data_IF_830319925979
#
_entry.id   IF_830319925979
#
_cell.length_a   1.000
_cell.length_b   1.000
_cell.length_c   1.000
_cell.angle_alpha   90.00
_cell.angle_beta   90.00
_cell.angle_gamma   90.00
#
_symmetry.space_group_name_H-M   'P 1'
#
loop_
_entity.id
_entity.type
_entity.pdbx_description
1 polymer ?
#
# COMPACT_ATOMS: atom_id res chain seq x y z
N UNK A 1 -32.80 -22.83 -35.65
CA UNK A 1 -31.56 -22.40 -34.95
C UNK A 1 -30.85 -21.67 -34.17
N UNK A 2 -31.99 -21.10 -32.94
CA UNK A 2 -31.22 -19.65 -31.99
C UNK A 2 -31.14 -19.97 -30.49
N UNK A 3 -31.44 -21.06 -30.23
CA UNK A 3 -31.15 -21.13 -28.56
C UNK A 3 -29.75 -21.69 -28.23
N UNK A 4 -29.15 -22.16 -29.37
CA UNK A 4 -27.52 -22.73 -28.75
C UNK A 4 -26.68 -21.00 -28.26
N UNK A 5 -27.03 -19.94 -28.75
CA UNK A 5 -26.78 -18.96 -28.51
C UNK A 5 -27.23 -18.28 -26.86
N UNK A 6 -28.12 -18.08 -26.61
CA UNK A 6 -28.64 -17.55 -25.75
C UNK A 6 -28.50 -18.56 -24.09
N UNK A 7 -28.25 -20.03 -24.39
CA UNK A 7 -27.89 -20.91 -23.47
C UNK A 7 -26.26 -20.98 -23.07
N UNK A 8 -25.62 -20.29 -24.10
CA UNK A 8 -24.25 -20.30 -23.67
C UNK A 8 -23.61 -18.90 -23.24
N UNK A 9 -24.44 -17.84 -23.57
CA UNK A 9 -24.79 -16.56 -23.24
C UNK A 9 -24.84 -16.75 -21.56
N UNK A 10 -26.10 -17.01 -20.74
CA UNK A 10 -26.49 -17.35 -19.69
C UNK A 10 -25.47 -18.00 -18.68
N UNK A 11 -24.84 -19.17 -19.03
CA UNK A 11 -23.50 -19.71 -18.90
C UNK A 11 -22.24 -19.14 -18.27
N UNK A 12 -22.23 -18.41 -19.51
CA UNK A 12 -21.31 -17.36 -19.51
C UNK A 12 -21.56 -16.32 -18.31
N UNK A 13 -22.21 -15.92 -18.05
CA UNK A 13 -23.02 -14.76 -17.26
C UNK A 13 -23.36 -15.31 -15.63
N UNK A 14 -23.36 -16.47 -16.04
CA UNK A 14 -23.51 -17.87 -14.42
C UNK A 14 -22.17 -17.59 -13.71
N UNK A 15 -21.30 -17.65 -14.36
CA UNK A 15 -19.85 -17.93 -14.39
C UNK A 15 -19.37 -16.57 -13.63
N UNK A 16 -19.46 -15.95 -14.25
CA UNK A 16 -19.00 -14.58 -14.18
C UNK A 16 -19.45 -13.92 -12.85
N UNK A 17 -21.02 -14.37 -12.47
CA UNK A 17 -21.33 -13.36 -11.21
C UNK A 17 -21.04 -14.37 -10.28
N UNK A 18 -20.59 -15.52 -10.71
CA UNK A 18 -20.30 -16.89 -9.13
C UNK A 18 -18.60 -16.50 -8.74
N UNK A 19 -17.90 -15.62 -9.51
CA UNK A 19 -16.50 -15.20 -9.91
C UNK A 19 -16.46 -14.05 -9.04
N UNK A 20 -17.93 -12.86 -9.20
CA UNK A 20 -17.29 -11.97 -8.29
C UNK A 20 -17.64 -11.82 -7.27
N UNK A 21 -18.73 -13.22 -6.81
CA UNK A 21 -19.49 -13.04 -5.38
C UNK A 21 -18.23 -13.84 -4.32
N UNK A 22 -17.43 -14.59 -5.29
CA UNK A 22 -16.60 -15.66 -4.45
C UNK A 22 -15.30 -14.54 -4.22
N UNK A 23 -15.19 -13.70 -4.90
CA UNK A 23 -14.19 -12.57 -4.35
C UNK A 23 -14.54 -11.34 -3.30
N UNK A 24 -15.78 -11.18 -3.64
CA UNK A 24 -16.43 -10.13 -2.24
C UNK A 24 -16.67 -10.74 -1.17
N UNK A 25 -17.00 -11.72 -0.90
CA UNK A 25 -17.51 -12.69 0.63
C UNK A 25 -16.35 -12.80 1.12
N UNK A 26 -14.96 -13.29 0.57
CA UNK A 26 -13.63 -13.25 1.39
C UNK A 26 -13.38 -12.66 2.65
N UNK A 27 -13.51 -11.14 2.40
CA UNK A 27 -12.50 -9.75 2.42
C UNK A 27 -13.41 -9.31 3.96
N UNK A 28 -14.59 -9.00 3.98
CA UNK A 28 -15.69 -8.59 4.96
C UNK A 28 -15.90 -9.91 6.43
N UNK A 29 -15.64 -11.52 5.58
CA UNK A 29 -16.05 -12.22 6.76
C UNK A 29 -14.47 -12.64 7.59
N UNK A 30 -13.64 -12.64 6.51
CA UNK A 30 -12.04 -12.85 7.02
C UNK A 30 -11.90 -11.18 8.38
N UNK A 31 -11.96 -10.25 8.25
CA UNK A 31 -11.85 -9.31 9.08
C UNK A 31 -12.39 -9.39 10.30
N UNK A 32 -14.37 -9.70 10.14
CA UNK A 32 -15.18 -9.43 11.02
C UNK A 32 -14.37 -10.87 12.29
N UNK A 33 -13.99 -11.57 11.87
CA UNK A 33 -13.28 -13.10 12.54
C UNK A 33 -11.73 -12.52 13.08
N UNK A 34 -11.00 -12.04 12.70
CA UNK A 34 -9.54 -12.11 12.57
C UNK A 34 -9.28 -10.48 13.19
N UNK A 35 -10.08 -9.72 13.17
CA UNK A 35 -10.07 -8.34 13.46
C UNK A 35 -8.56 -7.83 14.33
N UNK A 36 -7.97 -7.04 13.43
CA UNK A 36 -6.64 -6.74 14.37
C UNK A 36 -7.21 -5.42 14.85
N UNK A 37 -6.36 -5.17 16.33
CA UNK A 37 -7.11 -4.42 17.32
C UNK A 37 -6.11 -2.98 16.47
N UNK A 38 -6.96 -1.89 16.51
CA UNK A 38 -6.80 -1.46 15.64
C UNK A 38 -5.36 0.04 16.31
N UNK A 39 -4.58 0.11 15.15
CA UNK A 39 -3.01 0.46 15.55
C UNK A 39 -3.05 1.92 16.71
N UNK A 40 -4.13 2.71 16.35
CA UNK A 40 -4.27 3.48 17.36
C UNK A 40 -4.90 3.37 18.58
N UNK A 41 -5.19 1.71 18.73
CA UNK A 41 -5.16 1.44 20.33
C UNK A 41 -3.71 0.98 21.39
N UNK A 42 -2.38 0.44 20.26
CA UNK A 42 -1.45 0.40 20.88
C UNK A 42 -0.95 1.89 21.35
N UNK A 43 -1.07 3.16 20.88
CA UNK A 43 -0.43 4.34 21.07
C UNK A 43 -1.75 5.00 22.20
N UNK A 44 -2.93 5.02 22.74
CA UNK A 44 -3.65 4.82 23.69
C UNK A 44 -2.87 4.92 25.20
N UNK A 45 -2.04 5.00 25.41
CA UNK A 45 -0.55 4.93 26.65
C UNK A 45 -2.22 4.66 27.69
N UNK A 46 -1.98 3.45 28.74
CA UNK A 46 -1.76 3.76 29.90
C UNK A 46 -2.44 4.65 30.61
N UNK A 47 -3.79 4.81 31.03
CA UNK A 47 -4.29 5.24 31.81
C UNK A 47 -5.69 4.56 32.89
N UNK A 48 -5.47 3.60 33.44
CA UNK A 48 -6.68 2.97 34.27
C UNK A 48 -7.29 1.70 34.04
N UNK A 49 -6.75 0.80 34.82
CA UNK A 49 -8.11 -0.43 34.84
C UNK A 49 -8.53 -1.97 34.09
N UNK A 50 -7.92 -2.56 33.82
CA UNK A 50 -8.70 -3.75 33.50
C UNK A 50 -9.08 -4.19 32.37
N UNK A 51 -8.80 -5.17 31.61
CA UNK A 51 -9.29 -6.83 31.79
C UNK A 51 -8.19 -7.80 30.71
N UNK A 52 -7.73 -8.41 30.90
CA UNK A 52 -7.76 -9.86 30.78
C UNK A 52 -7.24 -10.12 29.15
N UNK A 53 -5.75 -10.65 29.60
CA UNK A 53 -5.17 -11.50 27.95
C UNK A 53 -5.84 -13.37 28.29
N UNK A 54 -6.52 -14.31 27.74
CA UNK A 54 -6.62 -15.13 27.81
C UNK A 54 -5.40 -16.03 27.54
N UNK A 55 -4.99 -16.26 29.23
CA UNK A 55 -4.08 -17.79 29.08
C UNK A 55 -4.51 -18.99 29.28
N UNK A 56 -4.56 -19.86 28.38
CA UNK A 56 -5.05 -21.41 28.55
C UNK A 56 -4.42 -22.21 29.93
N UNK A 57 -5.32 -23.01 30.14
CA UNK A 57 -4.94 -24.15 31.27
C UNK A 57 -4.62 -24.27 32.79
N UNK A 58 -5.37 -24.85 33.46
CA UNK A 58 -5.42 -25.55 34.16
C UNK A 58 -4.28 -25.54 35.94
N UNK A 59 -4.99 -25.61 37.15
CA UNK A 59 -4.03 -26.08 38.31
C UNK A 59 -4.37 -25.38 39.90
N UNK A 60 -5.70 -26.23 40.47
CA UNK A 60 -5.90 -26.08 41.49
C UNK A 60 -5.44 -24.87 42.87
N UNK A 61 -6.49 -24.17 43.31
CA UNK A 61 -6.58 -24.21 44.95
C UNK A 61 -5.44 -23.47 45.76
N UNK A 62 -5.76 -22.62 46.54
CA UNK A 62 -6.09 -22.75 47.86
C UNK A 62 -6.38 -21.40 48.21
N UNK A 63 -7.63 -20.85 49.03
CA UNK A 63 -7.72 -19.58 50.19
C UNK A 63 -6.46 -19.82 51.43
N UNK A 64 -6.30 -19.20 51.81
CA UNK A 64 -7.19 -18.78 53.48
C UNK A 64 -7.52 -16.99 53.69
N UNK A 65 -8.88 -17.24 54.82
CA UNK A 65 -9.30 -15.86 54.99
C UNK A 65 -8.37 -14.93 55.83
N UNK A 66 -8.78 -14.50 56.87
CA UNK A 66 -8.48 -13.53 57.76
C UNK A 66 -8.41 -12.01 57.98
N UNK A 67 -9.64 -11.25 58.63
CA UNK A 67 -9.28 -10.07 59.38
C UNK A 67 -10.11 -9.01 58.64
N UNK A 68 -11.76 -8.66 59.77
CA UNK A 68 -12.31 -7.19 59.53
C UNK A 68 -11.18 -6.53 60.20
N UNK A 69 -11.46 -5.34 59.96
CA UNK A 69 -11.82 -4.15 61.06
C UNK A 69 -12.57 -3.02 60.32
N UNK A 70 -13.65 -2.29 61.26
CA UNK A 70 -14.36 -1.34 61.16
C UNK A 70 -13.24 0.16 61.42
N UNK A 71 -13.29 1.33 60.24
CA UNK A 71 -13.89 2.44 61.72
C UNK A 71 -14.07 3.67 60.09
N UNK A 72 -14.60 4.34 60.55
CA UNK A 72 -14.83 5.77 60.15
C UNK A 72 -13.87 6.88 60.62
N UNK A 73 -13.47 7.50 59.69
CA UNK A 73 -13.66 8.77 59.83
C UNK A 73 -12.85 9.82 58.76
N UNK A 74 -13.79 11.07 58.84
CA UNK A 74 -13.78 11.99 58.26
C UNK A 74 -12.20 12.48 58.14
N UNK A 75 -11.26 12.84 56.69
CA UNK A 75 -10.39 13.95 56.20
C UNK A 75 -9.96 14.22 55.35
N UNK A 76 -10.37 14.96 54.45
CA UNK A 76 -9.83 15.98 53.55
C UNK A 76 -8.68 15.94 53.63
N UNK A 77 -7.60 15.62 52.93
CA UNK A 77 -6.32 16.25 52.26
C UNK A 77 -6.82 17.49 51.82
N UNK A 78 -6.28 18.73 52.78
CA UNK A 78 -5.82 20.16 52.49
C UNK A 78 -4.43 19.99 52.17
N UNK A 79 -3.86 20.35 50.67
CA UNK A 79 -2.72 20.39 50.28
C UNK A 79 -2.00 21.27 51.05
N UNK A 80 -1.08 21.21 50.46
CA UNK A 80 0.30 22.33 51.38
C UNK A 80 0.35 23.81 50.29
N UNK A 81 0.22 24.33 51.09
CA UNK A 81 0.60 26.27 50.49
C UNK A 81 1.42 26.19 49.20
N UNK A 82 1.69 26.55 48.42
CA UNK A 82 2.07 26.69 47.24
C UNK A 82 2.17 25.52 45.97
N UNK A 83 1.21 24.98 45.83
CA UNK A 83 0.84 24.27 44.58
C UNK A 83 -0.71 25.27 43.81
N UNK A 84 -0.18 25.93 43.18
CA UNK A 84 -0.95 26.25 42.18
C UNK A 84 -1.83 25.33 41.63
N UNK A 85 -3.02 24.80 41.63
CA UNK A 85 -3.77 24.27 41.12
C UNK A 85 -3.70 24.66 38.99
N UNK A 86 -2.52 24.33 38.70
CA UNK A 86 -2.74 25.40 36.71
C UNK A 86 -4.01 24.11 36.20
N UNK A 87 -4.84 25.14 36.04
CA UNK A 87 -6.00 24.98 34.89
C UNK A 87 -5.50 23.83 33.97
N UNK A 88 -6.33 22.65 34.00
CA UNK A 88 -5.90 21.72 33.16
C UNK A 88 -6.17 22.16 31.26
N UNK A 89 -6.76 23.21 31.20
CA UNK A 89 -7.07 23.88 30.29
C UNK A 89 -5.63 24.18 29.42
N UNK A 90 -4.29 24.59 30.08
CA UNK A 90 -3.24 24.99 29.43
C UNK A 90 -2.47 23.96 28.81
N UNK A 91 -2.37 22.73 29.38
CA UNK A 91 -0.96 21.29 28.78
C UNK A 91 -1.36 21.12 27.69
N UNK A 92 -1.30 21.61 26.69
CA UNK A 92 -0.89 20.92 25.09
C UNK A 92 -2.16 20.72 24.62
N UNK A 93 -2.20 21.46 23.24
CA UNK A 93 -2.72 20.89 22.56
C UNK A 93 -2.07 19.26 21.91
N UNK A 94 -2.90 18.08 22.77
CA UNK A 94 -2.02 16.92 22.09
C UNK A 94 -2.71 16.79 21.14
N UNK A 95 -2.07 16.43 20.31
CA UNK A 95 -2.00 16.52 18.83
C UNK A 95 -3.07 15.35 18.63
N UNK A 96 -4.39 15.00 18.34
CA UNK A 96 -5.05 14.09 18.25
C UNK A 96 -4.75 12.98 17.74
N UNK A 97 -4.70 11.44 17.93
CA UNK A 97 -4.09 10.72 17.04
C UNK A 97 -5.78 10.31 16.12
N UNK A 98 -5.31 10.51 15.21
CA UNK A 98 -6.65 9.34 14.06
C UNK A 98 -7.18 8.20 14.82
N UNK A 99 -8.44 7.95 14.16
CA UNK A 99 -8.94 6.55 14.40
C UNK A 99 -8.04 6.13 13.06
N UNK A 100 -7.56 5.04 13.03
CA UNK A 100 -7.00 4.60 11.36
C UNK A 100 -7.99 4.30 10.52
N UNK A 101 -9.51 3.39 11.29
CA UNK A 101 -10.20 2.86 10.27
C UNK A 101 -10.97 3.40 9.38
N UNK A 102 -10.94 4.80 9.27
CA UNK A 102 -11.25 5.30 7.82
C UNK A 102 -10.11 5.21 6.76
N UNK A 103 -9.12 5.35 7.20
CA UNK A 103 -7.75 5.18 6.25
C UNK A 103 -8.04 3.94 5.65
N UNK A 104 -7.83 2.60 6.63
CA UNK A 104 -7.92 1.13 6.42
C UNK A 104 -9.05 1.10 5.61
N UNK A 105 -9.72 1.82 5.59
CA UNK A 105 -11.33 1.26 5.11
C UNK A 105 -11.28 2.10 2.97
N UNK A 106 -10.25 2.84 3.17
CA UNK A 106 -10.28 3.41 1.55
C UNK A 106 -8.80 3.01 1.30
N UNK A 107 -7.88 2.04 1.86
CA UNK A 107 -6.79 1.88 1.09
C UNK A 107 -7.17 0.26 0.08
N UNK A 108 -8.55 -0.30 1.49
CA UNK A 108 -9.12 -1.59 0.96
C UNK A 108 -9.91 -1.62 -0.21
N UNK A 109 -10.51 -0.29 -1.17
CA UNK A 109 -11.07 -0.19 -1.82
C UNK A 109 -10.52 -0.13 -3.07
N UNK A 110 -9.01 -0.42 -3.18
CA UNK A 110 -7.84 -0.52 -3.92
C UNK A 110 -7.02 -1.76 -3.93
N UNK A 111 -7.29 -2.52 -2.88
CA UNK A 111 -6.84 -3.71 -2.31
C UNK A 111 -5.23 -3.35 -1.73
N UNK A 112 -5.03 -2.00 -0.95
CA UNK A 112 -3.67 -1.77 -0.92
C UNK A 112 -3.56 -1.98 0.35
N UNK A 113 -2.87 -3.41 0.45
CA UNK A 113 -2.53 -4.35 1.61
C UNK A 113 -1.21 -4.29 1.94
N UNK A 114 -0.33 -3.40 0.88
CA UNK A 114 1.18 -3.93 1.31
C UNK A 114 2.05 -2.64 0.43
N UNK A 115 3.16 -2.81 0.45
CA UNK A 115 3.55 -1.73 -0.42
C UNK A 115 4.01 -2.07 -2.32
N UNK A 116 3.82 -3.33 -2.32
CA UNK A 116 3.92 -4.30 -3.35
C UNK A 116 2.70 -4.11 -4.28
N UNK A 117 1.60 -4.13 -3.54
CA UNK A 117 0.26 -3.73 -3.96
C UNK A 117 0.08 -2.07 -4.56
N UNK A 118 0.47 -1.46 -3.87
CA UNK A 118 0.69 -0.24 -4.44
C UNK A 118 1.59 -0.50 -6.02
N UNK A 119 2.78 -0.83 -5.94
CA UNK A 119 3.00 -1.12 -7.47
C UNK A 119 2.41 -1.78 -8.15
N UNK A 120 1.54 -2.78 -8.09
CA UNK A 120 0.99 -4.08 -9.00
C UNK A 120 -0.35 -2.85 -9.40
N UNK A 121 -0.40 -1.65 -8.80
CA UNK A 121 -1.35 -0.78 -9.37
C UNK A 121 -0.92 -0.24 -11.19
N UNK A 122 0.54 -0.60 -11.24
CA UNK A 122 0.80 -0.05 -12.36
C UNK A 122 0.07 -1.30 -13.33
N UNK A 123 0.20 -2.38 -13.32
CA UNK A 123 -0.02 -3.71 -13.82
C UNK A 123 -1.32 -3.68 -13.69
N UNK A 124 -2.54 -2.49 -13.76
CA UNK A 124 -4.01 -2.43 -13.75
C UNK A 124 -4.38 -2.24 -15.34
N UNK A 125 -5.69 -3.09 -15.71
CA UNK A 125 -5.79 -2.91 -16.67
C UNK A 125 -5.92 -1.68 -17.52
N UNK A 126 -7.14 -0.60 -16.71
CA UNK A 126 -6.83 0.63 -17.41
C UNK A 126 -6.56 1.52 -16.36
N UNK A 127 -5.28 2.34 -16.71
CA UNK A 127 -4.47 3.36 -15.74
C UNK A 127 -5.57 4.53 -15.45
N UNK A 128 -6.14 4.93 -16.30
CA UNK A 128 -6.75 6.03 -16.16
C UNK A 128 -8.10 6.14 -15.25
N UNK A 129 -8.68 4.82 -14.97
CA UNK A 129 -9.72 4.44 -14.22
C UNK A 129 -9.10 4.01 -13.08
N UNK A 130 -7.95 3.39 -12.84
CA UNK A 130 -7.39 3.53 -11.70
C UNK A 130 -7.10 4.46 -10.99
N UNK A 131 -5.90 5.62 -11.86
CA UNK A 131 -6.08 7.01 -11.49
C UNK A 131 -7.20 7.90 -10.76
N UNK A 132 -8.22 7.62 -11.33
CA UNK A 132 -9.41 8.33 -10.98
C UNK A 132 -10.01 7.82 -9.45
N UNK A 133 -9.79 6.55 -9.24
CA UNK A 133 -10.11 5.81 -7.94
C UNK A 133 -9.09 6.49 -6.89
N UNK A 134 -7.74 6.12 -7.14
CA UNK A 134 -6.34 6.73 -6.48
C UNK A 134 -6.68 8.00 -5.87
N UNK A 135 -7.21 9.11 -7.02
CA UNK A 135 -7.46 10.10 -6.22
C UNK A 135 -8.48 10.22 -5.19
N UNK A 136 -9.98 9.85 -5.64
CA UNK A 136 -10.80 9.62 -5.03
C UNK A 136 -10.36 9.01 -3.17
N UNK A 137 -10.06 7.83 -3.42
CA UNK A 137 -9.34 7.41 -2.02
C UNK A 137 -8.54 8.42 -1.31
N UNK A 138 -7.48 8.82 -2.33
CA UNK A 138 -6.25 9.84 -1.00
C UNK A 138 -7.17 10.70 -0.42
N UNK A 139 -8.13 11.69 -1.61
CA UNK A 139 -9.19 12.45 -0.64
C UNK A 139 -10.22 12.40 0.42
N UNK A 140 -10.69 11.52 -0.12
CA UNK A 140 -11.28 10.94 1.38
C UNK A 140 -10.18 10.68 2.19
N UNK A 141 -8.84 9.90 2.21
CA UNK A 141 -7.52 9.68 3.35
C UNK A 141 -7.51 10.80 4.45
N UNK A 142 -7.40 11.95 3.12
CA UNK A 142 -6.91 13.68 3.66
C UNK A 142 -8.12 14.08 4.43
N UNK A 143 -9.58 14.04 4.11
CA UNK A 143 -10.74 14.11 4.56
C UNK A 143 -10.72 14.31 5.69
N UNK A 144 -10.73 12.57 6.03
CA UNK A 144 -10.67 11.62 7.18
C UNK A 144 -9.69 12.52 8.35
N UNK A 145 -8.76 12.22 7.95
CA UNK A 145 -7.08 12.94 8.81
C UNK A 145 -7.33 14.04 9.13
N UNK A 146 -8.01 14.70 8.46
CA UNK A 146 -7.90 17.11 8.32
C UNK A 146 -7.67 17.46 9.65
N UNK A 147 -8.27 16.41 10.83
CA UNK A 147 -8.52 17.22 12.28
C UNK A 147 -7.56 16.50 12.94
N UNK A 148 -6.66 15.64 12.78
CA UNK A 148 -5.60 14.42 13.55
C UNK A 148 -4.51 14.56 13.07
N UNK A 149 -3.22 13.40 13.65
CA UNK A 149 -2.27 12.92 12.76
C UNK A 149 -2.49 11.80 13.39
N UNK A 150 -1.64 10.69 12.49
CA UNK A 150 -1.52 9.58 12.17
C UNK A 150 -0.44 9.48 12.93
N UNK A 151 -0.18 8.17 13.68
CA UNK A 151 1.07 7.75 13.90
C UNK A 151 2.15 7.90 13.01
N UNK A 152 3.12 7.83 13.61
CA UNK A 152 4.41 8.13 12.70
C UNK A 152 4.62 6.70 12.09
N UNK A 153 4.53 5.69 12.61
CA UNK A 153 4.36 4.07 12.70
C UNK A 153 3.39 3.82 12.17
N UNK A 154 2.43 4.31 11.87
CA UNK A 154 0.71 4.15 11.36
C UNK A 154 1.39 3.38 9.98
N UNK A 155 0.77 1.86 9.73
CA UNK A 155 0.79 1.03 8.46
C UNK A 155 0.10 1.85 7.33
N UNK A 156 -1.24 1.91 7.66
CA UNK A 156 -2.00 2.44 6.90
C UNK A 156 -1.56 4.23 6.01
N UNK A 157 -1.03 4.86 6.94
CA UNK A 157 -0.47 6.20 6.75
C UNK A 157 0.72 5.95 6.15
N UNK A 158 1.73 5.00 5.81
CA UNK A 158 2.60 5.04 4.94
C UNK A 158 2.57 3.84 3.68
N UNK A 159 1.23 3.53 4.11
CA UNK A 159 0.83 3.04 2.50
C UNK A 159 0.14 3.74 2.05
N UNK A 160 -0.39 4.98 2.41
CA UNK A 160 -1.51 6.47 1.92
C UNK A 160 -0.30 7.13 0.88
N UNK A 161 0.83 7.20 2.30
CA UNK A 161 2.31 7.66 1.46
C UNK A 161 2.73 7.42 0.36
N UNK A 162 2.91 6.23 -0.12
CA UNK A 162 3.57 5.09 -0.70
C UNK A 162 2.41 5.34 -2.07
N UNK A 163 1.37 4.84 -2.02
CA UNK A 163 -0.03 5.60 -2.70
C UNK A 163 0.23 7.19 -3.38
N UNK A 164 0.03 8.18 -2.21
CA UNK A 164 0.49 9.29 -2.99
C UNK A 164 1.20 9.96 -4.16
N UNK A 165 2.59 8.72 -3.65
CA UNK A 165 3.10 9.25 -4.24
C UNK A 165 3.48 8.23 -6.38
N UNK A 166 2.32 7.45 -5.67
CA UNK A 166 2.09 6.43 -7.25
C UNK A 166 1.21 7.50 -7.99
N UNK A 167 0.31 8.39 -7.32
CA UNK A 167 -0.46 9.60 -7.69
C UNK A 167 0.33 10.49 -8.65
N UNK A 168 1.33 11.19 -7.53
CA UNK A 168 1.98 12.27 -8.38
C UNK A 168 2.79 11.77 -9.52
N UNK A 169 3.39 10.53 -9.76
CA UNK A 169 4.44 10.26 -10.58
C UNK A 169 3.37 9.60 -12.09
N UNK A 170 2.27 8.76 -11.58
CA UNK A 170 1.37 7.75 -12.77
C UNK A 170 0.52 8.80 -13.16
N UNK A 171 -0.17 9.12 -12.21
CA UNK A 171 -1.70 9.55 -12.51
C UNK A 171 -2.04 11.41 -12.91
N UNK A 172 -0.87 12.06 -12.44
CA UNK A 172 -1.19 13.93 -12.54
C UNK A 172 -0.14 14.17 -13.92
N UNK A 173 -1.03 14.08 -14.72
CA UNK A 173 -0.47 14.73 -16.29
C UNK A 173 0.22 16.09 -16.47
N UNK A 174 0.00 17.10 -15.46
CA UNK A 174 0.11 18.17 -15.62
C UNK A 174 1.50 18.53 -14.93
N UNK A 175 2.03 19.05 -15.17
CA UNK A 175 3.12 19.70 -14.99
C UNK A 175 4.62 18.99 -15.45
N UNK A 176 5.68 19.74 -15.94
CA UNK A 176 6.83 19.22 -16.62
C UNK A 176 7.83 19.09 -14.94
N UNK A 177 7.29 18.40 -14.32
CA UNK A 177 7.90 17.87 -13.30
C UNK A 177 9.12 16.65 -13.31
N UNK A 178 10.00 17.09 -12.69
CA UNK A 178 11.36 15.41 -13.30
C UNK A 178 11.03 14.87 -12.75
N UNK A 179 10.21 14.14 -11.82
CA UNK A 179 9.80 13.06 -12.38
C UNK A 179 8.82 12.33 -12.76
N UNK A 180 8.07 12.85 -13.64
CA UNK A 180 7.33 12.14 -14.87
C UNK A 180 8.75 11.57 -15.92
N UNK A 181 9.27 12.80 -16.13
CA UNK A 181 10.17 12.33 -16.90
C UNK A 181 11.64 11.25 -16.67
N UNK A 182 11.79 11.44 -15.43
CA UNK A 182 12.61 9.70 -15.30
C UNK A 182 11.64 9.22 -15.16
N UNK A 183 10.35 8.70 -15.44
CA UNK A 183 9.22 7.39 -15.40
C UNK A 183 9.29 7.29 -16.88
N UNK A 184 9.44 8.23 -17.86
CA UNK A 184 8.76 8.11 -19.49
C UNK A 184 8.71 6.77 -19.87
N UNK A 185 9.97 5.87 -19.49
CA UNK A 185 10.38 4.57 -20.20
C UNK A 185 9.17 3.75 -19.66
N UNK A 186 9.05 4.28 -18.18
CA UNK A 186 7.93 2.65 -17.62
C UNK A 186 6.76 3.11 -18.34
N UNK A 187 6.24 4.35 -18.32
CA UNK A 187 4.77 5.06 -18.62
C UNK A 187 4.41 4.54 -20.32
N UNK A 188 5.67 4.00 -20.78
CA UNK A 188 5.87 3.67 -22.24
C UNK A 188 5.91 2.57 -22.10
N UNK A 189 6.26 1.52 -21.30
CA UNK A 189 6.51 -0.38 -21.05
C UNK A 189 4.73 -0.29 -20.34
N UNK A 190 4.01 0.36 -19.80
CA UNK A 190 3.07 0.27 -19.28
C UNK A 190 2.05 -0.98 -19.52
N UNK A 191 1.55 -1.17 -21.27
CA UNK A 191 1.57 -2.39 -21.95
C UNK A 191 2.04 -3.68 -21.50
N UNK A 192 3.28 -3.77 -21.23
CA UNK A 192 3.87 -4.85 -20.89
C UNK A 192 3.96 -5.28 -19.57
N UNK A 193 4.24 -3.96 -18.75
CA UNK A 193 4.01 -3.92 -17.09
C UNK A 193 2.66 -4.67 -16.79
N UNK A 194 1.59 -4.29 -17.49
CA UNK A 194 -0.27 -5.07 -17.72
C UNK A 194 0.03 -6.31 -17.71
N UNK A 195 0.95 -7.01 -18.49
CA UNK A 195 0.68 -8.20 -19.26
C UNK A 195 1.68 -9.02 -17.68
N UNK A 196 2.86 -8.51 -16.99
CA UNK A 196 3.36 -8.82 -16.74
C UNK A 196 2.62 -9.13 -15.13
N UNK A 197 1.21 -8.69 -14.52
CA UNK A 197 0.86 -8.85 -13.60
C UNK A 197 1.05 -10.25 -12.61
N UNK A 198 1.12 -11.22 -13.26
CA UNK A 198 1.13 -12.28 -12.54
C UNK A 198 2.89 -12.85 -11.69
N UNK A 199 3.30 -11.99 -13.24
CA UNK A 199 5.34 -12.19 -12.49
C UNK A 199 5.28 -11.42 -11.47
N UNK A 200 4.68 -10.36 -11.11
CA UNK A 200 4.73 -9.16 -10.27
C UNK A 200 4.08 -9.89 -8.90
N UNK A 201 3.11 -10.58 -8.81
CA UNK A 201 2.72 -11.19 -7.60
C UNK A 201 3.93 -12.45 -7.25
N UNK A 202 3.91 -12.84 -8.22
CA UNK A 202 5.24 -13.70 -7.85
C UNK A 202 6.16 -13.50 -6.99
N UNK A 203 6.55 -12.31 -7.17
CA UNK A 203 7.57 -11.47 -6.32
C UNK A 203 7.41 -10.61 -5.37
N UNK A 204 5.81 -10.92 -4.42
CA UNK A 204 5.34 -10.40 -3.22
C UNK A 204 6.03 -11.29 -2.21
N UNK A 205 6.61 -10.31 -1.35
CA UNK A 205 6.80 -10.66 -0.10
C UNK A 205 6.89 -11.54 1.08
N UNK A 206 7.01 -12.18 1.80
CA UNK A 206 5.62 -12.63 3.52
C UNK A 206 5.64 -11.58 3.46
N UNK A 207 3.88 -11.88 4.32
CA UNK A 207 2.72 -11.46 4.71
C UNK A 207 3.48 -10.55 6.10
N UNK A 208 3.12 -9.03 5.74
CA UNK A 208 3.78 -8.15 7.30
C UNK A 208 5.15 -7.21 7.35
N UNK A 209 6.01 -8.30 6.20
CA UNK A 209 7.27 -8.38 6.61
C UNK A 209 7.96 -6.80 6.56
N UNK A 210 7.31 -6.08 5.65
CA UNK A 210 7.23 -4.49 6.45
C UNK A 210 7.14 -3.50 7.12
N UNK A 211 6.68 -4.36 8.32
CA UNK A 211 6.24 -4.22 10.06
C UNK A 211 7.19 -4.61 10.69
N UNK A 212 8.75 -5.60 9.96
CA UNK A 212 9.78 -5.86 10.97
C UNK A 212 10.12 -5.18 11.27
N UNK A 213 10.85 -4.83 12.37
CA UNK A 213 11.50 -4.14 13.28
C UNK A 213 12.99 -4.29 13.03
N UNK A 214 13.45 -5.66 12.42
CA UNK A 214 14.54 -6.00 12.14
C UNK A 214 15.42 -5.52 10.86
N UNK A 215 15.55 -4.42 11.21
CA UNK A 215 16.05 -3.40 9.82
C UNK A 215 17.06 -4.05 9.19
N UNK A 216 17.79 -4.62 9.28
CA UNK A 216 18.95 -5.96 8.66
C UNK A 216 17.71 -7.07 7.40
N UNK A 217 16.96 -7.22 8.18
CA UNK A 217 15.86 -8.35 7.75
C UNK A 217 15.13 -7.71 6.75
N UNK A 218 14.43 -6.51 7.43
CA UNK A 218 13.22 -5.74 6.07
C UNK A 218 14.20 -4.96 4.98
N UNK A 219 15.62 -5.07 4.86
CA UNK A 219 16.17 -4.20 4.16
C UNK A 219 16.77 -4.90 2.64
N UNK A 220 16.77 -6.35 3.65
CA UNK A 220 17.17 -7.53 2.71
C UNK A 220 15.94 -7.94 2.07
N UNK A 221 15.18 -8.00 2.50
CA UNK A 221 13.37 -8.53 1.73
C UNK A 221 13.29 -7.52 0.98
N UNK A 222 13.54 -6.47 1.35
CA UNK A 222 13.40 -4.86 0.35
C UNK A 222 13.97 -4.97 -0.77
N UNK A 223 15.00 -5.09 -0.98
CA UNK A 223 15.99 -5.71 -1.82
C UNK A 223 15.97 -7.15 -3.00
N UNK A 224 15.08 -7.77 -2.50
CA UNK A 224 15.21 -9.03 -2.86
C UNK A 224 13.70 -8.89 -4.22
N UNK A 225 12.81 -8.09 -3.46
CA UNK A 225 11.45 -7.68 -3.90
C UNK A 225 11.79 -6.38 -4.87
N UNK A 226 12.58 -5.74 -4.95
CA UNK A 226 12.85 -4.97 -6.07
C UNK A 226 14.21 -5.69 -7.38
N UNK A 227 14.82 -6.64 -7.11
CA UNK A 227 15.70 -7.39 -7.35
C UNK A 227 14.55 -8.57 -8.61
N UNK A 228 13.43 -8.80 -8.07
CA UNK A 228 12.31 -9.59 -8.17
C UNK A 228 11.78 -8.91 -9.65
N UNK A 229 11.51 -7.77 -9.56
CA UNK A 229 11.16 -7.21 -10.47
C UNK A 229 12.14 -6.56 -11.29
N UNK A 230 13.11 -6.41 -10.78
CA UNK A 230 14.36 -5.88 -12.14
C UNK A 230 14.32 -7.10 -12.97
N UNK A 231 14.73 -8.54 -12.48
CA UNK A 231 14.64 -9.85 -13.30
C UNK A 231 13.50 -10.01 -14.20
N UNK A 232 11.88 -9.66 -13.51
CA UNK A 232 11.17 -10.22 -14.28
C UNK A 232 10.90 -8.98 -15.66
N UNK A 233 10.77 -7.50 -15.22
CA UNK A 233 10.66 -6.85 -16.14
C UNK A 233 12.00 -6.54 -17.28
N UNK A 234 12.99 -7.25 -16.89
CA UNK A 234 14.47 -6.89 -18.05
C UNK A 234 14.21 -8.02 -18.63
N UNK A 235 13.61 -9.66 -18.59
CA UNK A 235 12.97 -10.92 -19.26
C UNK A 235 11.82 -10.26 -20.22
N UNK A 236 10.82 -9.48 -19.90
CA UNK A 236 10.31 -9.61 -20.49
C UNK A 236 9.31 -8.26 -21.04
N UNK A 237 9.90 -6.94 -20.57
CA UNK A 237 9.81 -5.48 -20.79
C UNK A 237 11.10 -4.66 -21.58
N UNK A 238 12.29 -5.39 -21.00
CA UNK A 238 13.42 -5.01 -21.29
C UNK A 238 14.18 -4.16 -20.08
N UNK A 239 15.54 -4.03 -20.46
CA UNK A 239 16.69 -3.66 -19.33
C UNK A 239 16.20 -2.12 -18.84
N UNK A 240 15.60 -1.51 -19.51
CA UNK A 240 14.95 0.16 -19.41
C UNK A 240 14.06 0.19 -19.02
N UNK A 241 13.00 -0.31 -18.72
CA UNK A 241 11.91 -0.41 -18.40
C UNK A 241 12.09 -0.80 -16.84
N UNK A 242 12.77 -2.35 -16.69
CA UNK A 242 13.30 -2.83 -16.06
C UNK A 242 13.66 -1.96 -14.71
N UNK A 243 14.91 -1.14 -15.45
CA UNK A 243 15.65 -0.11 -14.49
C UNK A 243 14.37 0.89 -13.41
N UNK A 244 13.53 1.40 -14.61
CA UNK A 244 12.49 2.63 -14.10
C UNK A 244 11.40 2.01 -12.91
N UNK A 245 11.06 0.30 -13.80
CA UNK A 245 10.22 -0.09 -12.35
C UNK A 245 10.88 -0.81 -11.22
N UNK A 246 11.93 -0.62 -11.39
CA UNK A 246 12.99 -0.84 -9.68
C UNK A 246 13.34 0.12 -9.05
N UNK A 247 13.46 1.20 -9.76
CA UNK A 247 13.50 2.68 -9.42
C UNK A 247 11.92 3.13 -9.05
N UNK A 248 11.11 3.14 -9.89
CA UNK A 248 9.90 3.69 -8.70
C UNK A 248 8.99 2.56 -7.71
N UNK A 249 9.17 1.32 -7.50
CA UNK A 249 8.69 0.28 -6.91
C UNK A 249 9.82 0.59 -5.76
N UNK A 250 10.87 1.21 -5.62
CA UNK A 250 12.37 1.87 -4.72
C UNK A 250 11.49 2.86 -3.74
N UNK A 251 11.17 3.71 -5.06
CA UNK A 251 10.80 5.16 -4.04
C UNK A 251 9.17 4.78 -3.50
N UNK A 252 8.73 4.45 -3.96
CA UNK A 252 7.00 4.17 -3.99
C UNK A 252 6.89 3.28 -2.59
N UNK A 253 7.61 1.80 -2.65
CA UNK A 253 7.77 1.09 -1.74
C UNK A 253 8.66 1.58 -0.17
N UNK A 254 9.49 2.64 -0.48
CA UNK A 254 10.48 3.24 0.52
C UNK A 254 9.66 4.29 1.52
N UNK A 255 8.50 4.77 0.60
CA UNK A 255 7.43 5.47 1.50
C UNK A 255 6.56 4.99 2.53
N UNK A 256 6.31 3.36 2.07
CA UNK A 256 5.46 2.74 2.81
C UNK A 256 5.83 1.40 3.67
N UNK A 257 6.92 1.99 3.91
CA UNK A 257 7.96 1.28 5.29
C UNK A 257 8.51 2.15 6.20
N UNK A 258 7.82 1.59 7.00
CA UNK A 258 8.49 2.25 8.86
C UNK A 258 9.80 2.62 8.82
N UNK A 259 10.46 1.97 8.15
CA UNK A 259 12.19 2.16 7.81
C UNK A 259 12.72 2.18 6.81
N UNK A 260 13.94 3.22 6.42
CA UNK A 260 14.33 3.73 5.59
C UNK A 260 15.40 2.71 5.11
N UNK A 261 15.40 1.89 4.27
CA UNK A 261 16.57 1.25 3.55
C UNK A 261 17.66 1.62 2.05
N UNK A 262 18.53 1.42 2.09
CA UNK A 262 18.81 1.71 0.85
C UNK A 262 18.95 0.64 -0.34
N UNK A 263 18.90 1.09 -1.16
CA UNK A 263 18.60 0.09 -2.69
C UNK A 263 19.96 0.20 -2.91
N UNK A 264 20.42 -1.56 -3.43
CA UNK A 264 21.50 -1.89 -3.83
C UNK A 264 21.60 -1.16 -5.57
N UNK A 265 23.18 -0.81 -5.06
CA UNK A 265 23.37 -0.05 -6.64
C UNK A 265 23.85 -1.22 -7.46
N UNK A 266 24.53 -2.62 -7.16
CA UNK A 266 24.11 -3.30 -8.28
C UNK A 266 22.96 -4.05 -8.45
N UNK A 267 23.03 -4.72 -9.48
CA UNK A 267 21.85 -4.79 -10.69
C UNK A 267 22.17 -6.20 -10.51
N UNK A 268 20.88 -7.13 -10.64
CA UNK A 268 20.83 -8.73 -10.55
C UNK A 268 21.73 -8.89 -12.72
N UNK A 269 22.24 -9.64 -12.55
CA UNK A 269 22.51 -9.99 -14.01
C UNK A 269 21.61 -10.76 -14.85
N UNK A 270 20.82 -10.12 -15.84
CA UNK A 270 20.25 -11.27 -16.84
C UNK A 270 20.52 -12.00 -17.97
N UNK A 271 20.80 -12.70 -18.29
CA UNK A 271 21.27 -13.40 -19.54
C UNK A 271 19.86 -14.19 -19.97
N UNK A 272 19.33 -13.20 -21.39
CA UNK A 272 18.49 -13.36 -22.25
C UNK A 272 17.70 -11.85 -22.19
N UNK A 273 17.81 -10.80 -21.54
CA UNK A 273 17.39 -9.80 -21.41
C UNK A 273 15.93 -9.52 -22.82
N UNK A 274 15.23 -9.17 -22.94
CA UNK A 274 14.27 -8.58 -23.73
C UNK A 274 14.89 -7.37 -24.79
N UNK A 275 15.22 -7.65 -25.89
CA UNK A 275 15.75 -6.17 -26.61
C UNK A 275 14.81 -5.49 -26.53
N UNK A 276 15.90 -4.38 -26.31
CA UNK A 276 14.98 -2.88 -25.63
C UNK A 276 14.23 -2.21 -26.80
N UNK A 277 12.74 -2.16 -27.26
CA UNK A 277 12.28 -1.60 -28.04
C UNK A 277 12.96 -0.31 -28.33
N UNK A 278 13.48 0.51 -28.24
CA UNK A 278 14.64 1.83 -28.52
C UNK A 278 13.79 2.07 -30.31
N UNK A 279 12.66 2.19 -30.50
CA UNK A 279 12.30 3.40 -31.53
C UNK A 279 13.54 3.17 -32.37
N UNK A 280 13.82 2.52 -33.54
CA UNK A 280 14.64 2.70 -34.76
C UNK A 280 13.37 3.86 -35.14
N UNK A 281 13.76 4.84 -35.23
CA UNK A 281 13.49 6.18 -35.86
C UNK A 281 14.63 5.87 -37.17
N UNK A 282 14.88 5.00 -37.80
CA UNK A 282 15.39 5.30 -38.95
C UNK A 282 14.87 6.08 -40.15
N UNK A 283 15.53 7.25 -40.11
CA UNK A 283 14.70 7.90 -41.06
C UNK A 283 14.50 8.04 -42.32
N UNK A 284 14.77 6.33 -42.87
CA UNK A 284 14.61 5.63 -44.28
C UNK A 284 13.18 5.75 -44.33
N UNK A 285 12.33 5.72 -43.52
CA UNK A 285 10.66 5.23 -43.81
C UNK A 285 10.38 6.60 -44.25
N UNK A 286 10.22 7.66 -44.32
CA UNK A 286 9.47 8.56 -44.14
C UNK A 286 10.16 9.41 -44.86
N UNK A 287 11.62 9.43 -45.78
CA UNK A 287 12.43 9.22 -47.14
C UNK A 287 11.37 8.78 -48.08
N UNK A 288 10.80 7.48 -47.89
CA UNK A 288 10.36 6.71 -49.13
C UNK A 288 9.07 7.25 -49.17
N UNK A 289 8.54 7.50 -48.05
CA UNK A 289 6.74 8.14 -48.14
C UNK A 289 6.69 9.52 -48.59
N UNK A 290 7.99 10.31 -48.83
CA UNK A 290 8.04 11.31 -49.23
C UNK A 290 8.11 11.39 -50.67
N UNK A 291 9.19 10.44 -51.27
CA UNK A 291 9.30 10.35 -52.54
C UNK A 291 8.24 9.61 -53.04
N UNK A 292 7.75 8.79 -52.98
CA UNK A 292 6.90 8.10 -53.10
C UNK A 292 5.30 8.93 -53.73
N UNK A 293 5.12 10.11 -52.72
CA UNK A 293 4.04 11.30 -52.68
C UNK A 293 4.37 11.70 -54.01
N UNK A 294 5.97 12.76 -54.34
CA UNK A 294 6.45 13.52 -55.44
C UNK A 294 6.38 12.75 -56.49
N UNK A 295 6.32 11.55 -56.73
CA UNK A 295 6.52 10.76 -58.02
C UNK A 295 4.84 10.57 -58.72
N UNK A 296 4.07 10.23 -57.31
CA UNK A 296 2.47 10.48 -57.68
C UNK A 296 2.30 11.42 -58.34
N UNK A 297 2.59 12.72 -57.34
CA UNK A 297 2.18 13.91 -57.83
C UNK A 297 2.34 14.79 -58.67
N UNK A 298 3.63 14.58 -59.78
CA UNK A 298 4.65 14.73 -61.07
C UNK A 298 4.81 14.50 -61.83
#
# INVERSE_FOLDING_TARGET
MKLKGTLQAAVLLLVLIHLQISEAIWFPWYFHRYGLEPHSARHRGAGGGGVTAPAASSGKQTMPAGGANKDKNKGGPTCPPGFELKDPKSVREATRICDDNPVLMQLARLYVVSPERIVLLLAQPSLVDSCAEIRDVLSNIHAATSKCVLAPDNIYGKLSEGLDYFKEVVCESDCEGSSRKRFAGLLEAQNCIREMRTDMIECEAPPDWYETRNKSKLCLIYNDVLDCYYTRAAMLCGIEAAKQLRSFAADSMGRAMNQKCEVSKKLPRVVNAMPSLATSSTPMGMAIVTLVLILIFC
#
